data_IF_080167199775
#
_entry.id   IF_080167199775
#
_cell.length_a   1.000
_cell.length_b   1.000
_cell.length_c   1.000
_cell.angle_alpha   90.00
_cell.angle_beta   90.00
_cell.angle_gamma   90.00
#
_symmetry.space_group_name_H-M   'P 1'
#
loop_
_entity.id
_entity.type
_entity.pdbx_description
1 polymer ?
#
# COMPACT_ATOMS: atom_id res chain seq x y z
N UNK A 1 -1.31 6.35 8.25
CA UNK A 1 -2.49 5.24 9.42
C UNK A 1 -2.50 4.30 8.39
N UNK A 2 -2.16 3.26 9.57
CA UNK A 2 -2.74 1.84 9.27
C UNK A 2 -3.95 1.45 9.83
N UNK A 3 -4.73 0.98 8.80
CA UNK A 3 -6.21 0.24 9.16
C UNK A 3 -6.82 -0.94 8.83
N UNK A 4 -6.98 -1.86 10.05
CA UNK A 4 -8.04 -2.79 9.61
C UNK A 4 -8.62 -3.08 8.38
N UNK A 5 -8.91 -4.10 7.87
CA UNK A 5 -9.63 -5.02 6.81
C UNK A 5 -11.13 -4.33 7.12
N UNK A 6 -11.65 -3.94 8.12
CA UNK A 6 -12.89 -3.89 8.97
C UNK A 6 -13.18 -2.46 8.61
N UNK A 7 -12.09 -1.21 9.75
CA UNK A 7 -11.55 -0.15 9.15
C UNK A 7 -12.28 0.83 7.77
N UNK A 8 -11.12 0.17 7.02
CA UNK A 8 -10.86 0.33 5.93
C UNK A 8 -12.10 0.13 4.78
N UNK A 9 -12.99 -0.79 5.39
CA UNK A 9 -13.92 -1.55 4.14
C UNK A 9 -15.39 0.45 4.92
N UNK A 10 -15.08 0.72 5.92
CA UNK A 10 -15.98 1.77 6.70
C UNK A 10 -15.73 3.17 5.66
N UNK A 11 -14.33 3.26 6.09
CA UNK A 11 -13.81 4.33 5.38
C UNK A 11 -14.40 4.31 3.62
N UNK A 12 -13.88 2.95 2.79
CA UNK A 12 -13.99 2.74 1.58
C UNK A 12 -15.28 2.92 1.06
N UNK A 13 -16.12 2.97 1.94
CA UNK A 13 -17.89 2.94 1.49
C UNK A 13 -18.12 4.76 1.75
N UNK A 14 -17.48 4.70 2.59
CA UNK A 14 -17.39 6.68 2.66
C UNK A 14 -17.07 7.28 1.88
N UNK A 15 -16.39 6.90 1.28
CA UNK A 15 -15.64 7.84 0.12
C UNK A 15 -16.66 7.07 -1.28
N UNK A 16 -16.58 6.50 -1.36
CA UNK A 16 -17.45 5.82 -2.68
C UNK A 16 -19.02 6.96 -2.41
N UNK A 17 -19.60 6.51 -1.07
CA UNK A 17 -20.72 7.80 -1.16
C UNK A 17 -20.66 8.60 -1.35
N UNK A 18 -19.24 9.40 -1.16
CA UNK A 18 -19.03 10.98 -1.30
C UNK A 18 -18.44 10.97 -3.42
N UNK A 19 -18.72 10.17 -3.70
CA UNK A 19 -18.61 9.90 -5.21
C UNK A 19 -16.87 10.28 -5.49
N UNK A 20 -15.79 9.74 -4.69
CA UNK A 20 -14.27 9.79 -4.46
C UNK A 20 -13.97 8.73 -5.28
N UNK A 21 -12.94 9.22 -5.80
CA UNK A 21 -12.25 8.28 -6.76
C UNK A 21 -11.09 7.73 -5.72
N UNK A 22 -11.20 5.78 -5.67
CA UNK A 22 -10.34 5.09 -5.29
C UNK A 22 -9.40 4.34 -5.82
N UNK A 23 -7.85 4.93 -5.30
CA UNK A 23 -6.88 3.84 -5.89
C UNK A 23 -6.29 3.10 -5.36
N UNK A 24 -5.63 2.26 -5.65
CA UNK A 24 -4.90 1.09 -4.75
C UNK A 24 -4.03 0.85 -5.29
N UNK A 25 -2.86 0.44 -4.91
CA UNK A 25 -1.69 -0.01 -5.19
C UNK A 25 -1.02 -0.87 -3.70
N UNK A 26 -0.33 -1.47 -4.44
CA UNK A 26 0.62 -2.81 -3.43
C UNK A 26 1.82 -2.88 -3.13
N UNK A 27 2.74 -2.70 -2.48
CA UNK A 27 4.67 -3.24 -2.21
C UNK A 27 4.82 -3.88 -1.07
N UNK A 28 6.11 -4.21 -1.01
CA UNK A 28 6.94 -4.55 0.06
C UNK A 28 7.51 -3.58 0.28
N UNK A 29 8.02 -2.41 -0.66
CA UNK A 29 8.43 -1.23 -0.26
C UNK A 29 9.68 -1.21 0.49
N UNK A 30 10.35 -2.24 0.16
CA UNK A 30 11.74 -2.59 0.99
C UNK A 30 13.16 -1.38 0.68
N UNK A 31 13.77 -0.79 1.63
CA UNK A 31 14.42 -0.35 1.31
C UNK A 31 14.08 1.28 0.81
N UNK A 32 13.10 1.46 1.02
CA UNK A 32 12.54 2.83 0.66
C UNK A 32 12.86 3.98 -0.37
N UNK A 33 12.86 4.16 -1.87
CA UNK A 33 13.77 4.87 -2.64
C UNK A 33 12.87 5.61 -3.56
N UNK A 34 13.63 6.65 -4.26
CA UNK A 34 13.10 7.72 -5.30
C UNK A 34 11.64 6.99 -5.98
N UNK A 35 12.39 5.65 -6.91
CA UNK A 35 11.23 4.64 -7.40
C UNK A 35 10.04 4.46 -6.79
N UNK A 36 9.76 4.09 -5.31
CA UNK A 36 8.33 3.67 -4.87
C UNK A 36 7.79 5.29 -4.36
N UNK A 37 8.70 6.45 -4.91
CA UNK A 37 8.12 7.94 -4.19
C UNK A 37 7.67 8.06 -5.48
N UNK A 38 8.00 7.78 -6.86
CA UNK A 38 7.66 8.14 -7.56
C UNK A 38 6.40 7.23 -7.96
N UNK A 39 5.99 6.10 -7.93
CA UNK A 39 5.10 5.26 -8.25
C UNK A 39 4.00 5.53 -7.34
N UNK A 40 4.59 5.98 -5.85
CA UNK A 40 3.13 6.32 -4.43
C UNK A 40 1.95 7.48 -5.12
N UNK A 41 3.40 8.95 -5.63
CA UNK A 41 2.92 10.08 -5.93
C UNK A 41 1.96 10.32 -7.33
N UNK A 42 2.10 9.06 -8.54
CA UNK A 42 1.72 9.11 -9.83
C UNK A 42 0.23 8.28 -8.99
N UNK A 43 0.20 7.04 -8.64
CA UNK A 43 -0.98 6.32 -8.10
C UNK A 43 -1.69 7.69 -6.97
N UNK A 44 -1.29 8.39 -6.51
CA UNK A 44 -1.80 9.20 -5.66
C UNK A 44 -2.52 10.47 -6.30
N UNK A 45 -1.82 10.92 -7.84
CA UNK A 45 -2.49 11.27 -8.71
C UNK A 45 -3.37 10.97 -9.42
N UNK A 46 -3.92 9.86 -9.79
CA UNK A 46 -5.37 9.26 -10.12
C UNK A 46 -6.42 8.80 -9.83
N UNK A 47 -6.09 9.61 -8.50
CA UNK A 47 -7.73 10.13 -7.81
C UNK A 47 -7.59 10.62 -6.16
N UNK A 48 -9.02 10.18 -5.34
CA UNK A 48 -9.06 11.68 -4.38
C UNK A 48 -8.50 10.64 -3.41
N UNK A 49 -8.75 9.36 -3.21
CA UNK A 49 -8.00 8.31 -1.88
C UNK A 49 -6.95 7.77 -2.71
N UNK A 50 -5.54 7.19 -1.93
CA UNK A 50 -4.71 6.12 -2.15
C UNK A 50 -4.65 5.23 -0.82
N UNK A 51 -5.02 4.01 -1.33
CA UNK A 51 -5.27 2.77 -0.32
C UNK A 51 -3.97 2.15 -0.57
N UNK A 52 -2.73 1.96 0.11
CA UNK A 52 -1.24 1.15 0.12
C UNK A 52 -1.75 -0.03 1.17
N UNK A 53 -1.60 -1.51 0.22
CA UNK A 53 -1.18 -2.33 1.02
C UNK A 53 0.27 -2.53 0.79
N UNK A 54 0.92 -3.09 2.29
CA UNK A 54 2.30 -3.41 2.79
C UNK A 54 1.90 -4.88 2.84
N UNK A 55 2.91 -5.63 1.92
CA UNK A 55 2.91 -6.97 1.65
C UNK A 55 3.74 -7.76 3.11
N UNK A 56 3.26 -8.55 3.10
CA UNK A 56 4.23 -8.96 4.72
C UNK A 56 5.49 -9.64 4.05
N UNK A 57 6.48 -9.50 5.10
CA UNK A 57 7.90 -10.42 4.97
C UNK A 57 7.82 -11.74 4.57
N UNK A 58 6.64 -12.38 5.05
CA UNK A 58 6.14 -14.17 5.03
C UNK A 58 5.81 -13.79 3.61
N UNK A 59 4.74 -12.75 2.64
CA UNK A 59 5.33 -13.27 1.42
C UNK A 59 6.06 -12.94 0.63
N UNK A 60 7.17 -11.94 1.26
CA UNK A 60 8.02 -11.38 0.25
C UNK A 60 8.96 -12.61 0.52
N UNK A 61 9.73 -13.01 1.38
CA UNK A 61 10.38 -14.20 1.19
C UNK A 61 9.99 -15.01 0.00
N UNK A 62 8.46 -15.66 0.62
CA UNK A 62 7.84 -16.63 -0.32
C UNK A 62 8.60 -16.02 -1.61
N UNK A 63 8.27 -15.03 -2.07
CA UNK A 63 8.04 -14.54 -3.83
C UNK A 63 9.36 -14.42 -4.12
N UNK A 64 10.60 -13.56 -3.41
CA UNK A 64 12.01 -13.37 -3.62
C UNK A 64 13.06 -14.28 -3.05
N UNK A 65 12.92 -14.86 -2.25
CA UNK A 65 13.78 -15.67 -1.63
C UNK A 65 14.21 -15.26 0.06
N UNK A 66 15.03 -16.38 0.71
CA UNK A 66 15.92 -15.75 1.73
C UNK A 66 16.47 -14.73 1.25
N UNK A 67 16.40 -13.89 2.54
CA UNK A 67 17.23 -12.46 2.18
C UNK A 67 16.70 -10.83 1.63
N UNK A 68 15.28 -11.63 1.43
CA UNK A 68 14.32 -9.75 1.18
C UNK A 68 13.06 -10.52 2.13
N UNK A 69 12.66 -9.85 2.46
CA UNK A 69 13.10 -8.03 2.11
C UNK A 69 14.16 -7.76 3.07
N UNK A 70 15.07 -6.98 3.48
CA UNK A 70 15.88 -6.38 4.14
C UNK A 70 15.60 -5.57 5.11
N UNK A 71 14.38 -4.48 5.21
CA UNK A 71 13.52 -3.99 6.27
C UNK A 71 12.40 -4.88 6.48
N UNK A 72 11.79 -5.11 8.32
CA UNK A 72 10.66 -5.64 7.74
C UNK A 72 9.42 -5.04 7.58
N UNK A 73 8.33 -5.66 7.53
CA UNK A 73 7.16 -5.15 7.24
C UNK A 73 6.74 -4.10 8.50
N UNK A 74 6.90 -3.85 9.59
CA UNK A 74 6.71 -3.16 10.54
C UNK A 74 7.80 -1.53 11.36
N UNK A 75 9.07 -2.06 10.43
CA UNK A 75 10.32 -0.52 10.38
C UNK A 75 9.41 0.73 10.07
#
# INVERSE_FOLDING_TARGET
MIFSINELHVLANTWKNESKTIVFTNGCFDLLHQGHMDLLTQSKSLGDKLIVGLNSDSSVIRLKGKGCPIESEET
#
